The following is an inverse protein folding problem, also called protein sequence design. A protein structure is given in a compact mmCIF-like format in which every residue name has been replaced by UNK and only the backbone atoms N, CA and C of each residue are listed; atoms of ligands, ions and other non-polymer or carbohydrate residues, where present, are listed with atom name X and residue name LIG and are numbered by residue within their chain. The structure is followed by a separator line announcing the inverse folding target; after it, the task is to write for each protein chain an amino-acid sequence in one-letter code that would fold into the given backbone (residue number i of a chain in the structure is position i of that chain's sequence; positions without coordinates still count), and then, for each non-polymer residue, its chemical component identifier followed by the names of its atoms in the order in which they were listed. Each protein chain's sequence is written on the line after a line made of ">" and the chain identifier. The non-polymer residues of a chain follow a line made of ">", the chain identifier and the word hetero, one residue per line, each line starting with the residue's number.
data_IF_908829469406
#
_entry.id   IF_908829469406
#
_cell.length_a   1.000
_cell.length_b   1.000
_cell.length_c   1.000
_cell.angle_alpha   90.00
_cell.angle_beta   90.00
_cell.angle_gamma   90.00
#
_symmetry.space_group_name_H-M   'P 1'
#
loop_
_entity.id
_entity.type
_entity.pdbx_description
1 polymer ?
#
# COMPACT_ATOMS: atom_id res chain seq x y z
N UNK A 1 -2.74 51.98 8.84
CA UNK A 1 -2.53 50.79 10.46
C UNK A 1 -3.12 49.38 9.70
N UNK A 2 -4.24 49.33 8.54
CA UNK A 2 -4.54 48.17 8.57
C UNK A 2 -4.50 47.33 7.11
N UNK A 3 -3.27 47.73 6.74
CA UNK A 3 -2.68 47.09 5.22
C UNK A 3 -1.49 45.87 5.78
N UNK A 4 -1.22 45.52 7.11
CA UNK A 4 -0.52 45.21 7.85
C UNK A 4 -0.68 43.37 7.87
N UNK A 5 -2.36 44.21 8.39
CA UNK A 5 -2.92 42.58 8.78
C UNK A 5 -3.94 41.63 7.64
N UNK A 6 -3.63 42.07 6.13
CA UNK A 6 -4.30 41.78 5.25
C UNK A 6 -3.34 40.70 4.37
N UNK A 7 -1.86 41.50 4.37
CA UNK A 7 -0.74 40.69 4.10
C UNK A 7 -0.33 39.24 4.74
N UNK A 8 -0.48 39.49 6.22
CA UNK A 8 -0.63 37.98 6.58
C UNK A 8 -1.39 37.26 7.01
N UNK A 9 -2.56 37.51 6.29
CA UNK A 9 -3.46 36.30 6.44
C UNK A 9 -3.00 35.63 4.77
N UNK A 10 -3.21 36.88 4.15
CA UNK A 10 -2.76 35.47 2.27
C UNK A 10 -1.32 34.78 2.76
N UNK A 11 -0.11 35.62 3.92
CA UNK A 11 0.95 34.64 3.77
C UNK A 11 0.23 32.79 4.37
N UNK A 12 -0.83 32.72 4.49
CA UNK A 12 -1.50 31.18 5.02
C UNK A 12 -2.12 30.61 4.35
N UNK A 13 -1.70 30.60 2.59
CA UNK A 13 -2.61 29.97 2.06
C UNK A 13 -1.34 28.62 1.89
N UNK A 14 -1.69 27.73 3.15
CA UNK A 14 -0.36 26.66 2.45
C UNK A 14 -0.98 25.99 1.04
N UNK A 15 -0.30 25.35 0.00
CA UNK A 15 -0.06 24.81 -0.93
C UNK A 15 -1.14 23.85 -1.05
N UNK A 16 -1.40 23.16 -1.76
CA UNK A 16 -1.88 22.03 -2.02
C UNK A 16 -1.24 20.89 -1.64
N UNK A 17 0.02 20.97 -1.98
CA UNK A 17 1.12 19.86 -1.44
C UNK A 17 1.24 19.90 0.13
N UNK A 18 1.05 20.67 0.61
CA UNK A 18 1.66 21.27 2.10
C UNK A 18 0.70 20.64 3.43
N UNK A 19 -0.62 20.78 2.10
CA UNK A 19 -1.78 20.06 2.61
C UNK A 19 -2.03 19.05 2.80
N UNK A 20 -1.57 18.17 1.25
CA UNK A 20 -1.33 16.61 1.22
C UNK A 20 -0.67 16.23 2.24
N UNK A 21 0.54 16.54 2.41
CA UNK A 21 1.59 15.86 3.11
C UNK A 21 1.29 15.91 4.63
N UNK A 22 0.70 17.08 5.31
CA UNK A 22 -0.06 17.09 6.76
C UNK A 22 -0.95 16.10 6.74
N UNK A 23 -1.87 15.65 5.57
CA UNK A 23 -2.74 14.68 5.77
C UNK A 23 -2.48 13.33 5.91
N UNK A 24 -1.17 13.25 4.92
CA UNK A 24 -0.87 11.80 4.49
C UNK A 24 0.26 11.48 6.21
N UNK A 25 0.70 12.58 6.91
CA UNK A 25 1.38 12.28 8.36
C UNK A 25 -0.02 12.41 9.07
N UNK A 26 -1.14 12.66 9.50
CA UNK A 26 -2.12 12.62 10.19
C UNK A 26 -2.51 11.03 10.15
N UNK A 27 -2.50 10.46 8.86
CA UNK A 27 -3.00 9.39 8.86
C UNK A 27 -2.23 8.11 9.06
N UNK A 28 -0.75 8.42 8.67
CA UNK A 28 0.26 7.79 8.90
C UNK A 28 0.49 7.34 10.67
N UNK A 29 0.26 8.41 11.52
CA UNK A 29 0.33 8.71 12.83
C UNK A 29 -0.76 7.64 13.27
N UNK A 30 -2.18 7.61 12.95
CA UNK A 30 -3.30 6.89 13.29
C UNK A 30 -3.41 5.22 12.73
N UNK A 31 -2.52 4.77 11.65
CA UNK A 31 -2.79 3.50 10.74
C UNK A 31 -1.16 3.53 10.33
N UNK A 32 -0.28 2.50 10.90
CA UNK A 32 0.90 1.84 10.49
C UNK A 32 1.28 1.22 9.70
N UNK A 33 0.86 1.56 8.42
CA UNK A 33 1.82 0.98 6.96
C UNK A 33 2.83 0.12 6.62
N UNK A 34 2.60 -1.02 6.49
CA UNK A 34 4.33 -1.98 6.03
C UNK A 34 4.49 -2.03 5.21
N UNK A 35 5.64 -1.70 5.27
CA UNK A 35 6.56 -1.14 3.83
C UNK A 35 6.46 -2.73 2.77
N UNK A 36 5.85 -2.49 1.72
CA UNK A 36 5.94 -3.34 0.77
C UNK A 36 5.91 -2.86 -0.56
N UNK A 37 6.31 -4.18 -1.84
CA UNK A 37 6.89 -4.24 -3.02
C UNK A 37 6.37 -4.65 -4.17
N UNK A 38 6.05 -4.41 -5.46
CA UNK A 38 5.37 -5.13 -6.33
C UNK A 38 6.30 -6.68 -6.07
N UNK A 39 5.71 -7.50 -6.49
CA UNK A 39 5.83 -9.49 -6.57
C UNK A 39 6.01 -9.37 -4.99
N UNK A 40 5.31 -9.05 -3.47
CA UNK A 40 5.45 -9.12 -2.71
C UNK A 40 3.90 -9.78 -2.56
N UNK A 41 2.88 -11.01 -1.71
CA UNK A 41 2.08 -11.39 -1.24
C UNK A 41 1.51 -10.91 -0.01
N UNK A 42 0.24 -10.22 -0.55
CA UNK A 42 -0.07 -9.16 0.61
C UNK A 42 -1.79 -9.50 0.74
N UNK A 43 -1.90 -9.47 2.15
CA UNK A 43 -3.39 -9.36 2.99
C UNK A 43 -3.86 -8.02 3.08
N UNK A 44 -4.83 -8.10 2.62
CA UNK A 44 -5.52 -6.44 2.70
C UNK A 44 -7.09 -6.97 3.06
N UNK A 45 -7.24 -6.48 4.75
CA UNK A 45 -8.52 -6.49 4.89
C UNK A 45 -9.14 -5.07 4.65
N UNK A 46 -10.11 -5.36 4.09
CA UNK A 46 -11.29 -4.38 3.26
C UNK A 46 -12.33 -4.49 4.33
N UNK A 47 -13.10 -2.99 4.96
CA UNK A 47 -14.02 -2.88 6.00
C UNK A 47 -15.52 -2.91 4.47
N UNK A 48 -16.70 -3.57 4.82
CA UNK A 48 -17.65 -3.64 4.21
C UNK A 48 -18.45 -3.66 4.96
N UNK A 49 -19.31 -2.08 4.60
CA UNK A 49 -20.43 -1.78 5.57
C UNK A 49 -21.67 -2.07 4.45
N UNK A 50 -22.65 -3.44 5.75
CA UNK A 50 -24.08 -4.16 4.94
C UNK A 50 -24.79 -3.48 5.69
N UNK A 51 -25.92 -2.39 5.63
CA UNK A 51 -26.67 -2.27 6.34
C UNK A 51 -26.34 -1.46 7.89
N UNK A 52 -26.72 -2.33 8.89
CA UNK A 52 -26.10 -1.84 10.47
C UNK A 52 -24.92 -2.35 10.52
N UNK A 53 -24.38 -3.31 9.74
CA UNK A 53 -23.45 -4.10 9.88
C UNK A 53 -21.97 -4.34 9.62
N UNK A 54 -20.95 -3.63 9.91
CA UNK A 54 -19.83 -3.51 9.67
C UNK A 54 -18.72 -4.89 10.01
N UNK A 55 -17.90 -5.35 8.54
CA UNK A 55 -17.34 -6.52 8.50
C UNK A 55 -16.02 -6.17 7.80
N UNK A 56 -15.03 -7.21 7.95
CA UNK A 56 -14.03 -6.92 7.18
C UNK A 56 -14.07 -8.21 6.72
N UNK A 57 -13.29 -7.87 5.06
CA UNK A 57 -12.94 -8.83 4.52
C UNK A 57 -11.29 -9.22 3.72
N UNK A 58 -10.73 -10.22 3.98
CA UNK A 58 -9.63 -10.52 3.34
C UNK A 58 -9.65 -10.55 1.74
N UNK A 59 -8.67 -9.92 1.37
CA UNK A 59 -8.23 -10.23 -0.02
C UNK A 59 -6.88 -10.17 -0.17
N UNK A 60 -6.26 -11.46 -0.62
CA UNK A 60 -5.08 -12.16 -0.15
C UNK A 60 -4.53 -12.34 -1.89
N UNK A 61 -3.97 -12.28 -2.20
CA UNK A 61 -2.78 -11.85 -3.90
C UNK A 61 -1.37 -10.81 -3.88
N UNK A 62 -0.89 -11.19 -4.81
CA UNK A 62 0.06 -10.73 -5.68
C UNK A 62 0.35 -8.93 -5.85
N UNK A 63 1.25 -8.22 -5.19
CA UNK A 63 0.89 -7.16 -5.68
C UNK A 63 1.33 -6.66 -7.11
N UNK A 64 0.71 -6.30 -7.96
CA UNK A 64 1.45 -6.34 -9.09
C UNK A 64 1.33 -4.79 -9.89
N UNK A 65 1.41 -3.79 -8.52
CA UNK A 65 1.83 -2.58 -9.07
C UNK A 65 1.49 -2.14 -7.88
N UNK A 66 2.17 -0.72 -7.65
CA UNK A 66 2.18 0.17 -6.29
C UNK A 66 2.55 1.65 -7.12
N UNK A 67 1.71 2.56 -6.74
CA UNK A 67 1.88 4.05 -7.58
C UNK A 67 2.29 5.44 -5.81
N UNK A 68 2.95 5.64 -5.92
CA UNK A 68 3.11 6.72 -4.82
C UNK A 68 2.74 8.42 -5.58
N UNK A 69 1.96 8.27 -4.86
CA UNK A 69 1.35 9.61 -5.54
C UNK A 69 0.81 10.87 -3.92
N UNK A 70 1.50 10.86 -2.66
CA UNK A 70 1.30 11.27 -1.90
C UNK A 70 -0.18 10.74 -0.82
N UNK A 71 -1.26 11.77 -0.72
CA UNK A 71 -2.59 11.14 -0.65
C UNK A 71 -3.33 9.85 -2.08
N UNK A 72 -2.68 10.26 -2.71
CA UNK A 72 -3.35 9.53 -4.04
C UNK A 72 -2.91 8.55 -4.18
N UNK A 73 -2.33 7.89 -3.50
CA UNK A 73 -0.89 6.68 -3.81
C UNK A 73 -2.09 5.28 -3.61
N UNK A 74 -1.86 4.82 -4.29
CA UNK A 74 -2.60 3.27 -4.93
C UNK A 74 -1.70 2.05 -4.65
N UNK A 75 -1.70 1.14 -4.68
CA UNK A 75 -1.69 -0.08 -5.11
C UNK A 75 -2.66 -1.10 -6.10
N UNK A 76 -1.86 -2.26 -6.49
CA UNK A 76 -3.64 -2.79 -7.50
C UNK A 76 -2.65 -4.22 -7.03
N UNK A 77 -3.76 -5.62 -6.53
CA UNK A 77 -3.22 -6.58 -6.04
C UNK A 77 -4.48 -7.67 -6.83
N UNK A 78 -3.59 -8.65 -6.99
CA UNK A 78 -3.93 -9.90 -8.04
C UNK A 78 -3.85 -11.11 -7.61
N UNK A 79 -5.43 -12.20 -7.38
CA UNK A 79 -5.25 -13.07 -7.15
C UNK A 79 -5.96 -13.69 -8.26
N UNK A 80 -5.60 -15.27 -8.09
CA UNK A 80 -6.64 -16.89 -8.94
C UNK A 80 -7.50 -16.64 -8.42
N UNK A 81 -8.76 -16.85 -8.57
CA UNK A 81 -9.94 -16.73 -7.94
C UNK A 81 -10.94 -17.82 -9.07
N UNK A 82 -11.50 -18.95 -8.93
CA UNK A 82 -12.35 -20.18 -9.30
C UNK A 82 -11.74 -19.97 -10.81
N UNK A 83 -10.57 -19.87 -11.26
CA UNK A 83 -9.70 -20.19 -12.55
C UNK A 83 -9.38 -18.84 -12.92
N UNK A 84 -9.92 -17.93 -12.51
CA UNK A 84 -10.51 -16.37 -13.45
C UNK A 84 -8.95 -15.57 -12.19
N UNK A 85 -8.22 -14.62 -13.37
CA UNK A 85 -7.29 -13.63 -12.63
C UNK A 85 -7.96 -12.51 -12.21
N UNK A 86 -9.14 -12.11 -10.69
CA UNK A 86 -8.72 -11.04 -10.24
C UNK A 86 -8.57 -10.09 -9.81
N UNK A 87 -8.49 -8.69 -10.17
CA UNK A 87 -7.11 -7.51 -9.89
C UNK A 87 -8.36 -6.79 -8.97
N UNK A 88 -8.00 -6.14 -8.21
CA UNK A 88 -8.32 -4.92 -7.43
C UNK A 88 -7.50 -3.77 -6.51
N UNK A 89 -7.61 -2.65 -7.37
CA UNK A 89 -6.72 -1.51 -6.73
C UNK A 89 -7.36 -0.61 -5.71
N UNK A 90 -6.65 -0.82 -4.49
CA UNK A 90 -6.81 -0.02 -3.11
C UNK A 90 -5.99 1.40 -3.50
N UNK A 91 -6.64 2.31 -2.43
CA UNK A 91 -5.71 3.48 -2.36
C UNK A 91 -5.28 3.51 -0.92
N UNK A 92 -3.98 3.44 -0.97
CA UNK A 92 -3.14 3.04 0.17
C UNK A 92 -3.71 3.93 1.89
N UNK A 93 -4.30 5.09 1.47
CA UNK A 93 -4.55 6.21 2.51
C UNK A 93 -5.99 5.66 3.08
N UNK A 94 -7.03 5.07 2.35
CA UNK A 94 -8.53 5.08 2.14
C UNK A 94 -8.88 4.58 3.48
N UNK A 95 -9.75 5.01 3.93
CA UNK A 95 -10.33 4.98 5.46
C UNK A 95 -11.01 3.18 5.67
N UNK A 96 -11.44 2.51 3.77
CA UNK A 96 -11.97 1.19 3.27
C UNK A 96 -10.50 0.39 4.16
N UNK A 97 -9.28 0.79 3.35
CA UNK A 97 -8.10 -0.41 4.04
C UNK A 97 -8.43 -0.37 5.27
N UNK A 98 -8.32 -1.19 6.32
CA UNK A 98 -8.20 -1.47 7.98
C UNK A 98 -6.70 -1.95 7.88
N UNK A 99 -6.37 -2.85 7.71
CA UNK A 99 -5.07 -3.72 7.75
C UNK A 99 -4.53 -3.96 6.26
N UNK A 100 -3.19 -3.74 6.27
CA UNK A 100 -2.26 -4.78 5.21
C UNK A 100 -1.32 -5.35 5.99
N UNK A 101 -0.58 -6.76 5.48
CA UNK A 101 0.00 -7.60 6.28
C UNK A 101 0.79 -8.34 4.89
N UNK A 102 2.08 -8.35 4.93
CA UNK A 102 3.05 -8.74 3.78
C UNK A 102 3.00 -10.41 4.60
N UNK A 103 2.47 -11.37 3.75
CA UNK A 103 2.66 -12.31 3.96
C UNK A 103 3.94 -13.20 3.74
N UNK A 104 4.40 -12.85 2.16
CA UNK A 104 5.84 -13.29 1.60
C UNK A 104 6.43 -12.09 0.79
N UNK A 105 7.54 -12.35 0.90
CA UNK A 105 8.40 -10.83 -0.21
C UNK A 105 9.03 -11.97 -1.14
N UNK A 106 8.48 -11.01 -2.76
CA UNK A 106 8.56 -11.62 -4.04
C UNK A 106 10.01 -10.96 -4.70
N UNK A 107 10.87 -11.87 -5.10
CA UNK A 107 12.29 -11.58 -6.04
C UNK A 107 11.63 -11.12 -7.53
N UNK A 108 11.03 -9.79 -7.53
CA UNK A 108 11.21 -9.09 -9.02
C UNK A 108 11.88 -8.53 -9.56
N UNK A 109 12.54 -7.83 -11.01
CA UNK A 109 13.53 -7.35 -11.57
C UNK A 109 12.32 -6.03 -11.93
N UNK A 110 11.07 -6.33 -12.09
CA UNK A 110 10.28 -5.01 -12.58
C UNK A 110 9.18 -4.16 -11.18
N UNK A 111 9.27 -3.09 -11.99
CA UNK A 111 7.86 -2.40 -10.74
C UNK A 111 6.49 -2.95 -11.02
N UNK A 112 6.32 -2.68 -12.08
CA UNK A 112 4.86 -3.26 -12.47
C UNK A 112 4.67 -4.81 -13.19
N UNK A 113 4.28 -5.43 -12.95
CA UNK A 113 4.49 -6.78 -13.03
C UNK A 113 2.62 -7.04 -13.64
N UNK A 114 2.52 -6.59 -15.08
CA UNK A 114 1.73 -6.95 -15.67
C UNK A 114 1.37 -7.96 -16.86
N UNK A 115 2.58 -8.25 -17.02
CA UNK A 115 2.93 -9.79 -17.61
C UNK A 115 2.44 -11.20 -16.99
N UNK A 116 1.84 -11.00 -15.44
CA UNK A 116 1.16 -11.87 -15.01
C UNK A 116 0.03 -12.30 -15.43
N UNK A 117 -0.94 -11.06 -16.12
CA UNK A 117 -2.06 -11.53 -16.51
C UNK A 117 -2.37 -12.50 -17.53
N UNK A 118 -1.26 -12.72 -18.58
CA UNK A 118 -0.70 -13.79 -19.80
C UNK A 118 -0.73 -14.76 -18.76
N UNK A 119 0.11 -15.48 -18.01
CA UNK A 119 0.92 -16.20 -17.73
C UNK A 119 -0.11 -16.87 -16.63
N UNK A 120 -0.04 -17.97 -16.43
CA UNK A 120 -1.03 -19.11 -15.69
C UNK A 120 -0.11 -20.46 -15.02
N UNK A 121 -0.62 -20.84 -13.90
CA UNK A 121 0.29 -21.84 -13.57
C UNK A 121 1.48 -21.69 -12.65
N UNK A 122 2.33 -22.61 -13.55
CA UNK A 122 4.19 -22.76 -12.78
C UNK A 122 4.65 -21.31 -13.16
N UNK A 123 4.50 -20.54 -14.61
CA UNK A 123 5.10 -19.92 -15.18
C UNK A 123 4.37 -18.41 -14.57
N UNK A 124 3.02 -18.68 -13.72
CA UNK A 124 3.01 -16.94 -12.89
C UNK A 124 3.82 -16.64 -11.58
N UNK A 125 4.27 -17.78 -10.94
CA UNK A 125 4.78 -18.32 -9.64
C UNK A 125 6.27 -17.28 -9.85
N UNK A 126 6.33 -16.61 -8.54
CA UNK A 126 7.39 -15.82 -8.44
C UNK A 126 7.92 -16.46 -7.01
N UNK A 127 9.73 -16.08 -7.87
CA UNK A 127 10.44 -16.82 -6.07
C UNK A 127 10.40 -15.97 -5.32
N UNK A 128 10.57 -16.71 -4.02
CA UNK A 128 10.61 -16.04 -2.78
C UNK A 128 11.99 -15.24 -2.36
N UNK A 129 11.68 -13.81 -2.11
CA UNK A 129 13.00 -13.28 -1.72
C UNK A 129 13.42 -13.58 -0.66
N UNK A 130 14.56 -14.67 -0.04
CA UNK A 130 15.66 -15.19 0.98
C UNK A 130 15.97 -13.89 1.21
N UNK A 131 15.68 -13.71 2.86
CA UNK A 131 16.40 -13.04 3.65
C UNK A 131 17.83 -13.25 4.23
N UNK A 132 18.65 -13.09 3.60
CA UNK A 132 20.10 -14.03 4.31
C UNK A 132 19.87 -13.15 5.67
N UNK A 133 19.81 -14.33 6.85
CA UNK A 133 20.32 -13.54 8.11
C UNK A 133 21.55 -13.55 8.24
N UNK A 134 21.87 -12.31 8.16
CA UNK A 134 23.53 -11.58 8.57
C UNK A 134 23.65 -12.14 9.87
N UNK A 135 23.72 -12.95 10.19
CA UNK A 135 24.42 -13.47 11.81
C UNK A 135 25.71 -12.25 11.60
N UNK A 136 24.79 -11.47 12.95
CA UNK A 136 25.29 -10.94 14.02
C UNK A 136 25.40 -11.20 15.10
N UNK A 137 26.36 -12.89 15.05
CA UNK A 137 26.76 -13.13 16.57
C UNK A 137 27.29 -12.15 17.29
N UNK A 138 26.78 -11.10 17.97
CA UNK A 138 27.39 -10.48 19.14
C UNK A 138 27.46 -11.28 19.79
N UNK A 139 28.90 -12.53 20.11
CA UNK A 139 29.48 -12.58 21.45
C UNK A 139 29.53 -11.53 22.70
N UNK A 140 28.67 -11.44 23.75
CA UNK A 140 28.73 -11.20 24.74
C UNK A 140 30.02 -11.72 25.25
N UNK A 141 30.51 -11.34 26.11
CA UNK A 141 31.59 -11.41 26.78
C UNK A 141 31.66 -11.02 28.02
#
# INVERSE_FOLDING_TARGET
>A
ICGINIIKKISKMKNIEEINNSKVKQIIAQKKHPEFFPGDIIKVGVKITEGKRDRIQYFEGVCIAKKNRDINSSFTVRKISFGEGVERTFALYSPVVDTIKVVRSGKVRRAKLYYLRDRTGKSARISEKIKKKIGIDLETK
#
